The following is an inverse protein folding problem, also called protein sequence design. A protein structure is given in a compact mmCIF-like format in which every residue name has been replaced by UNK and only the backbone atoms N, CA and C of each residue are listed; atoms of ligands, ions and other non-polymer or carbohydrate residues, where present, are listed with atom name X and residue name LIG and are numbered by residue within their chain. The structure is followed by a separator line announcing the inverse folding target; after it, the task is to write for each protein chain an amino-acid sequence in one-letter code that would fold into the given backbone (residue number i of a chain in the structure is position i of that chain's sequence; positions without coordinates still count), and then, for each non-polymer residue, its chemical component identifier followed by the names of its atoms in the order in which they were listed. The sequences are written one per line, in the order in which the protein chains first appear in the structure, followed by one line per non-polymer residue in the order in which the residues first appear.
data_IF_311807179672
#
_entry.id   IF_311807179672
#
_cell.length_a   1.000
_cell.length_b   1.000
_cell.length_c   1.000
_cell.angle_alpha   90.00
_cell.angle_beta   90.00
_cell.angle_gamma   90.00
#
_symmetry.space_group_name_H-M   'P 1'
#
loop_
_entity.id
_entity.type
_entity.pdbx_description
1 polymer ?
#
# COMPACT_ATOMS: atom_id res chain seq x y z
N UNK A 1 12.58 -29.64 -3.38
CA UNK A 1 12.15 -29.47 -4.96
C UNK A 1 10.69 -29.87 -4.95
N UNK A 2 10.01 -28.95 -5.66
CA UNK A 2 8.30 -29.06 -5.94
C UNK A 2 8.15 -29.93 -7.25
N UNK A 3 7.55 -31.05 -6.74
CA UNK A 3 7.44 -32.23 -8.23
C UNK A 3 6.42 -32.27 -8.70
N UNK A 4 5.72 -30.81 -8.94
CA UNK A 4 4.20 -30.53 -10.15
C UNK A 4 5.09 -30.28 -10.92
N UNK A 5 4.57 -30.14 -12.25
CA UNK A 5 5.05 -29.50 -13.57
C UNK A 5 3.94 -28.39 -14.30
N UNK A 6 3.61 -27.18 -12.30
CA UNK A 6 2.47 -26.53 -12.64
C UNK A 6 3.99 -25.04 -12.01
N UNK A 7 3.97 -24.11 -12.66
CA UNK A 7 4.70 -23.13 -12.54
C UNK A 7 4.51 -22.35 -11.51
N UNK A 8 2.67 -22.24 -10.89
CA UNK A 8 1.85 -21.49 -10.41
C UNK A 8 2.61 -21.83 -8.89
N UNK A 9 2.52 -20.47 -8.53
CA UNK A 9 3.45 -21.02 -6.70
C UNK A 9 1.42 -21.18 -5.84
N UNK A 10 0.63 -20.41 -6.61
CA UNK A 10 -0.72 -20.80 -5.82
C UNK A 10 -1.57 -21.53 -6.54
N UNK A 11 -2.12 -22.90 -6.22
CA UNK A 11 -3.20 -23.68 -7.06
C UNK A 11 -4.25 -23.66 -6.17
N UNK A 12 -5.18 -24.17 -7.33
CA UNK A 12 -6.20 -24.74 -6.39
C UNK A 12 -6.57 -26.65 -6.08
N UNK A 13 -7.56 -27.10 -5.81
CA UNK A 13 -8.08 -27.80 -5.39
C UNK A 13 -7.40 -29.18 -6.36
N UNK A 14 -7.44 -28.66 -7.36
CA UNK A 14 -7.93 -29.31 -9.07
C UNK A 14 -5.82 -29.59 -9.48
N UNK A 15 -5.18 -28.94 -8.67
CA UNK A 15 -3.57 -28.77 -8.89
C UNK A 15 -3.43 -28.03 -10.44
N UNK A 16 -4.34 -27.00 -10.80
CA UNK A 16 -4.52 -26.00 -11.58
C UNK A 16 -4.03 -24.00 -11.00
N UNK A 17 -4.14 -23.33 -12.03
CA UNK A 17 -3.93 -21.93 -11.46
C UNK A 17 -5.11 -21.80 -10.64
N UNK A 18 -4.69 -20.56 -9.60
CA UNK A 18 -5.76 -20.04 -8.47
C UNK A 18 -6.27 -19.29 -9.53
N UNK A 19 -7.48 -18.81 -9.73
CA UNK A 19 -7.95 -18.02 -10.24
C UNK A 19 -8.28 -16.44 -9.41
N UNK A 20 -8.46 -15.07 -10.05
CA UNK A 20 -8.30 -13.87 -9.46
C UNK A 20 -9.74 -14.05 -8.86
N UNK A 21 -11.13 -14.98 -9.21
CA UNK A 21 -12.55 -14.91 -8.77
C UNK A 21 -12.28 -15.82 -7.09
N UNK A 22 -11.52 -16.80 -7.24
CA UNK A 22 -11.05 -17.90 -5.97
C UNK A 22 -10.44 -17.07 -4.83
N UNK A 23 -9.49 -16.26 -5.43
CA UNK A 23 -8.97 -14.91 -4.18
C UNK A 23 -9.99 -14.12 -3.78
N UNK A 24 -10.69 -13.91 -4.39
CA UNK A 24 -11.39 -13.02 -4.05
C UNK A 24 -12.38 -13.40 -3.19
N UNK A 25 -13.50 -14.82 -3.66
CA UNK A 25 -14.17 -15.90 -2.77
C UNK A 25 -13.28 -15.96 -1.04
N UNK A 26 -12.01 -16.52 -1.75
CA UNK A 26 -11.21 -16.67 -0.01
C UNK A 26 -11.07 -15.84 1.14
N UNK A 27 -10.67 -14.37 0.25
CA UNK A 27 -10.52 -13.04 1.03
C UNK A 27 -11.47 -13.17 2.14
N UNK A 28 -13.03 -13.19 0.79
CA UNK A 28 -14.41 -12.75 1.20
C UNK A 28 -14.61 -13.59 2.66
N UNK A 29 -14.77 -15.39 2.42
CA UNK A 29 -14.90 -16.38 3.05
C UNK A 29 -14.14 -15.85 4.40
N UNK A 30 -12.82 -15.99 4.64
CA UNK A 30 -11.99 -15.90 5.95
C UNK A 30 -11.52 -14.62 6.23
N UNK A 31 -11.77 -13.41 5.48
CA UNK A 31 -11.07 -12.22 5.97
C UNK A 31 -12.34 -11.21 6.35
N UNK A 32 -13.35 -11.50 5.54
CA UNK A 32 -14.44 -10.72 5.41
C UNK A 32 -14.72 -9.48 4.67
N UNK A 33 -13.19 -9.48 4.16
CA UNK A 33 -12.81 -8.05 3.16
C UNK A 33 -12.26 -8.31 1.45
N UNK A 34 -11.92 -7.79 0.87
CA UNK A 34 -11.60 -8.00 -0.95
C UNK A 34 -10.41 -7.61 -0.56
N UNK A 35 -9.81 -8.47 -1.39
CA UNK A 35 -8.35 -8.00 -2.23
C UNK A 35 -7.80 -6.23 -2.19
N UNK A 36 -8.58 -5.33 -2.47
CA UNK A 36 -8.75 -4.30 -2.58
C UNK A 36 -8.16 -3.82 -1.09
N UNK A 37 -9.05 -3.98 -0.53
CA UNK A 37 -9.45 -3.50 1.08
C UNK A 37 -7.44 -3.95 1.82
N UNK A 38 -7.25 -5.63 1.96
CA UNK A 38 -6.51 -6.10 2.23
C UNK A 38 -4.82 -4.87 1.52
N UNK A 39 -4.86 -4.67 0.39
CA UNK A 39 -3.40 -3.72 -0.47
C UNK A 39 -3.73 -2.23 0.67
N UNK A 40 -4.89 -2.13 0.27
CA UNK A 40 -5.29 -0.40 0.71
C UNK A 40 -4.47 -0.16 1.98
N UNK A 41 -5.24 -1.09 2.84
CA UNK A 41 -4.51 -1.62 4.40
C UNK A 41 -3.20 -1.54 4.81
N UNK A 42 -2.81 -2.07 4.00
CA UNK A 42 -0.67 -2.82 3.47
C UNK A 42 -0.55 -1.15 3.23
N UNK A 43 -0.89 -0.22 2.77
CA UNK A 43 -0.36 0.74 1.42
C UNK A 43 -0.37 1.65 3.06
N UNK A 44 -1.46 1.97 4.12
CA UNK A 44 -1.80 3.18 4.64
C UNK A 44 -0.57 2.48 5.96
N UNK A 45 -1.07 1.44 6.48
CA UNK A 45 -0.23 1.23 7.32
C UNK A 45 1.57 1.54 7.14
N UNK A 46 2.05 1.27 5.92
CA UNK A 46 3.36 1.71 5.99
C UNK A 46 3.42 3.10 5.91
N UNK A 47 2.89 3.65 5.71
CA UNK A 47 2.68 5.61 5.40
C UNK A 47 2.93 5.86 6.48
N UNK A 48 1.56 5.34 7.44
CA UNK A 48 1.66 5.45 9.08
C UNK A 48 2.60 5.21 9.67
N UNK A 49 3.48 4.25 9.69
CA UNK A 49 4.53 4.11 9.48
C UNK A 49 5.93 5.27 10.15
N UNK A 50 5.55 6.28 8.99
CA UNK A 50 6.81 7.05 7.87
C UNK A 50 7.80 6.16 6.53
N UNK A 51 6.70 5.52 6.16
CA UNK A 51 7.37 4.99 4.98
C UNK A 51 7.19 6.12 3.83
N UNK A 52 8.28 6.17 2.94
CA UNK A 52 8.32 6.85 1.84
C UNK A 52 7.28 6.53 0.80
N UNK A 53 6.27 7.34 0.45
CA UNK A 53 5.54 6.74 -0.70
C UNK A 53 5.97 6.48 -1.76
N UNK A 54 7.15 6.92 -1.98
CA UNK A 54 7.77 5.87 -3.50
C UNK A 54 8.38 4.90 -3.18
N UNK A 55 8.96 4.59 -2.05
CA UNK A 55 8.95 2.98 -1.66
C UNK A 55 7.43 2.45 -1.70
N UNK A 56 6.54 2.98 -0.97
CA UNK A 56 5.32 2.07 -1.00
C UNK A 56 5.03 1.69 -2.29
N UNK A 57 4.93 2.44 -3.22
CA UNK A 57 4.52 2.13 -5.16
C UNK A 57 5.51 1.76 -5.42
N UNK A 58 6.82 1.57 -5.34
CA UNK A 58 7.84 0.45 -5.41
C UNK A 58 7.35 -0.64 -5.40
N UNK A 59 7.23 -1.35 -3.95
CA UNK A 59 6.40 -2.49 -3.32
C UNK A 59 5.20 -2.91 -3.69
N UNK A 60 4.36 -2.09 -3.71
CA UNK A 60 2.72 -2.55 -4.36
C UNK A 60 3.13 -2.80 -5.92
N UNK A 61 4.28 -2.25 -6.65
CA UNK A 61 4.11 -2.40 -8.43
C UNK A 61 3.54 -1.04 -9.10
N UNK A 62 3.92 -1.11 -10.28
CA UNK A 62 3.41 0.07 -11.01
C UNK A 62 1.96 0.18 -11.34
N UNK A 63 1.25 -0.99 -11.07
CA UNK A 63 -0.14 -1.38 -11.10
C UNK A 63 -1.11 -0.88 -10.11
N UNK A 64 -2.06 0.61 -10.30
CA UNK A 64 -3.06 1.06 -9.54
C UNK A 64 -3.17 1.61 -8.91
N UNK A 65 -2.50 2.73 -9.20
CA UNK A 65 -2.99 4.15 -8.47
C UNK A 65 -4.45 4.70 -8.09
N UNK A 66 -5.15 3.53 -7.40
CA UNK A 66 -6.06 3.89 -7.43
C UNK A 66 -5.83 4.35 -5.42
N UNK A 67 -5.60 5.93 -5.16
CA UNK A 67 -5.59 6.65 -4.17
C UNK A 67 -4.23 7.36 -3.84
N UNK A 68 -3.58 8.22 -5.12
CA UNK A 68 -2.63 8.53 -5.07
C UNK A 68 -3.37 10.04 -4.14
N UNK A 69 -4.30 10.87 -4.73
CA UNK A 69 -4.88 11.81 -3.49
C UNK A 69 -5.11 11.81 -2.21
N UNK A 70 -5.12 10.32 -1.71
CA UNK A 70 -5.51 10.24 -0.13
C UNK A 70 -4.59 10.10 0.40
N UNK A 71 -3.22 9.68 -0.57
CA UNK A 71 -1.59 9.46 0.23
C UNK A 71 -1.16 10.86 0.27
N UNK A 72 -1.92 11.54 -0.61
CA UNK A 72 -1.26 13.05 0.11
C UNK A 72 -2.08 13.78 0.60
N UNK A 73 -3.12 13.77 0.96
CA UNK A 73 -3.37 13.74 2.09
C UNK A 73 -2.77 13.65 3.64
N UNK A 74 -2.71 12.52 3.81
CA UNK A 74 -1.79 11.85 5.02
C UNK A 74 -0.23 12.68 5.32
N UNK A 75 0.27 13.14 3.91
CA UNK A 75 1.42 13.63 3.66
C UNK A 75 1.27 14.70 4.13
N UNK A 76 0.63 15.86 3.89
CA UNK A 76 0.19 17.39 4.77
C UNK A 76 0.41 17.69 5.86
N UNK A 77 0.35 16.64 7.06
CA UNK A 77 0.45 17.12 8.67
C UNK A 77 2.02 17.10 8.49
N UNK A 78 2.75 15.66 7.95
CA UNK A 78 4.13 15.75 8.42
C UNK A 78 5.06 16.75 7.46
N UNK A 79 4.80 17.06 6.18
CA UNK A 79 5.12 17.94 5.18
C UNK A 79 5.23 18.94 6.05
N UNK A 80 3.94 19.98 6.65
CA UNK A 80 3.93 21.37 7.38
C UNK A 80 4.83 20.84 8.68
N UNK A 81 5.06 20.26 9.55
CA UNK A 81 5.93 19.65 10.59
C UNK A 81 7.63 19.66 9.95
N UNK A 82 7.82 19.24 8.69
CA UNK A 82 9.26 19.05 8.57
C UNK A 82 9.14 20.28 7.46
N UNK A 83 8.80 20.97 7.21
CA UNK A 83 8.99 22.24 6.34
C UNK A 83 9.14 23.36 7.27
N UNK A 84 8.68 23.11 8.72
CA UNK A 84 8.40 24.26 9.71
C UNK A 84 9.74 23.73 10.51
N UNK A 85 10.75 22.27 10.02
CA UNK A 85 11.86 22.00 11.05
C UNK A 85 13.01 22.30 10.72
N UNK A 86 12.93 22.46 8.82
CA UNK A 86 14.37 22.14 8.48
C UNK A 86 14.05 23.53 7.08
N UNK A 87 12.84 24.19 6.94
CA UNK A 87 13.11 25.26 6.03
C UNK A 87 13.91 26.59 6.98
N UNK A 88 14.48 27.34 6.51
CA UNK A 88 15.71 28.31 7.51
C UNK A 88 14.40 29.73 7.44
N UNK A 89 13.84 29.19 6.55
CA UNK A 89 12.23 30.72 6.45
C UNK A 89 11.13 30.36 7.70
N UNK A 90 11.04 29.37 8.51
CA UNK A 90 10.22 28.66 8.82
C UNK A 90 10.29 29.87 10.89
N UNK A 91 11.30 29.98 10.91
CA UNK A 91 11.45 31.12 12.25
C UNK A 91 11.54 32.47 11.74
N UNK A 92 11.33 32.97 10.72
CA UNK A 92 11.09 34.74 10.48
C UNK A 92 9.72 35.25 10.96
N UNK A 93 8.87 34.47 11.63
CA UNK A 93 7.54 35.18 11.95
C UNK A 93 7.92 35.88 13.73
N UNK A 94 8.26 36.40 13.48
CA UNK A 94 8.38 37.25 15.14
C UNK A 94 9.31 38.78 14.85
N UNK A 95 8.32 39.44 14.88
CA UNK A 95 8.01 41.08 14.98
C UNK A 95 7.86 41.42 13.18
N UNK A 96 6.60 42.13 13.48
CA UNK A 96 5.78 42.95 12.85
C UNK A 96 4.91 43.96 13.88
#
# INVERSE_FOLDING_TARGET
ERNDDNPSLFINYKKSTLSRISIFKITKKYLAVSPHVLRHSYASGLILGGADLRIVQELLGHSSLITTQIYTHIQKPHLKETLNTYHPLAKEDKNI
#
